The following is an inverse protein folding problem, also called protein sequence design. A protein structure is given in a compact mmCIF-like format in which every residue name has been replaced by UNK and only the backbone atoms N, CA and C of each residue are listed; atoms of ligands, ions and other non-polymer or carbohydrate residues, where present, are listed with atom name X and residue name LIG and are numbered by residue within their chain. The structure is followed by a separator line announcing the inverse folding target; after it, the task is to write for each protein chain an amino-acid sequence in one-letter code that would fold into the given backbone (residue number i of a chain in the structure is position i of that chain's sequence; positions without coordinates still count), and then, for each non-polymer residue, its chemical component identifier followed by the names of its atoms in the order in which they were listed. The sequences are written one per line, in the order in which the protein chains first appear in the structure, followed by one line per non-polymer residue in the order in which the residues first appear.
data_IF_792877941732
#
_entry.id   IF_792877941732
#
_cell.length_a   1.000
_cell.length_b   1.000
_cell.length_c   1.000
_cell.angle_alpha   90.00
_cell.angle_beta   90.00
_cell.angle_gamma   90.00
#
_symmetry.space_group_name_H-M   'P 1'
#
loop_
_entity.id
_entity.type
_entity.pdbx_description
1 polymer ?
#
# COMPACT_ATOMS: atom_id res chain seq x y z
N UNK A 1 25.92 -7.13 -39.52
CA UNK A 1 25.13 -5.80 -39.04
C UNK A 1 24.91 -5.98 -37.33
N UNK A 2 24.31 -7.50 -36.90
CA UNK A 2 23.97 -7.71 -35.61
C UNK A 2 24.36 -6.67 -33.90
N UNK A 3 25.48 -6.69 -34.91
CA UNK A 3 26.73 -6.20 -32.91
C UNK A 3 26.22 -4.69 -33.19
N UNK A 4 26.12 -3.84 -33.84
CA UNK A 4 25.80 -2.35 -33.82
C UNK A 4 23.92 -2.01 -33.41
N UNK A 5 23.47 -3.24 -33.76
CA UNK A 5 21.90 -3.25 -33.02
C UNK A 5 22.10 -3.32 -31.47
N UNK A 6 23.18 -4.70 -31.82
CA UNK A 6 22.63 -4.73 -29.81
C UNK A 6 23.48 -3.62 -28.82
N UNK A 7 24.49 -2.97 -29.23
CA UNK A 7 25.11 -1.97 -28.42
C UNK A 7 24.23 -0.73 -28.36
N UNK A 8 23.50 -0.09 -29.94
CA UNK A 8 22.24 0.89 -29.87
C UNK A 8 21.45 0.38 -28.91
N UNK A 9 20.35 -1.01 -28.66
CA UNK A 9 19.51 -1.64 -27.79
C UNK A 9 20.40 -1.30 -26.66
N UNK A 10 21.57 -1.36 -26.21
CA UNK A 10 21.68 -1.57 -25.15
C UNK A 10 22.11 0.22 -24.23
N UNK A 11 22.22 0.85 -25.36
CA UNK A 11 22.99 2.36 -24.80
C UNK A 11 21.16 2.92 -24.99
N UNK A 12 20.36 2.27 -24.90
CA UNK A 12 18.77 2.75 -25.27
C UNK A 12 18.20 2.43 -24.22
N UNK A 13 18.85 1.32 -23.50
CA UNK A 13 18.40 0.76 -22.06
C UNK A 13 18.72 1.19 -21.38
N UNK A 14 19.98 2.31 -21.05
CA UNK A 14 21.03 2.90 -19.97
C UNK A 14 19.86 3.86 -19.76
N UNK A 15 19.63 4.28 -21.04
CA UNK A 15 19.18 6.27 -21.08
C UNK A 15 17.96 5.75 -20.11
N UNK A 16 16.63 4.95 -20.76
CA UNK A 16 15.67 4.52 -20.17
C UNK A 16 15.43 3.99 -18.42
N UNK A 17 16.84 3.56 -18.04
CA UNK A 17 16.82 3.39 -16.56
C UNK A 17 17.28 4.47 -16.31
N UNK A 18 18.51 5.13 -16.54
CA UNK A 18 18.27 6.50 -16.30
C UNK A 18 17.05 7.59 -15.97
N UNK A 19 16.40 7.88 -16.96
CA UNK A 19 15.21 8.55 -16.78
C UNK A 19 14.08 7.52 -15.64
N UNK A 20 13.92 6.74 -15.73
CA UNK A 20 12.93 5.97 -14.74
C UNK A 20 13.71 5.92 -13.56
N UNK A 21 15.22 6.00 -13.37
CA UNK A 21 15.45 6.46 -11.69
C UNK A 21 15.11 7.99 -11.36
N UNK A 22 15.25 9.07 -12.37
CA UNK A 22 15.20 10.58 -12.27
C UNK A 22 13.93 10.84 -11.96
N UNK A 23 13.16 10.22 -12.31
CA UNK A 23 11.69 10.24 -12.32
C UNK A 23 11.22 9.46 -10.73
N UNK A 24 11.59 8.70 -10.71
CA UNK A 24 11.17 7.34 -9.57
C UNK A 24 12.22 8.10 -8.06
N UNK A 25 12.85 8.87 -8.37
CA UNK A 25 13.66 9.20 -7.13
C UNK A 25 12.71 10.73 -6.61
N UNK A 26 12.14 11.59 -7.55
CA UNK A 26 11.67 12.87 -7.25
C UNK A 26 10.26 12.52 -6.68
N UNK A 27 9.46 11.44 -7.60
CA UNK A 27 8.06 11.31 -7.02
C UNK A 27 7.48 9.81 -6.44
N UNK A 28 8.93 9.42 -5.68
CA UNK A 28 8.48 7.89 -5.22
C UNK A 28 8.30 8.16 -4.43
N UNK A 29 8.40 9.06 -3.01
CA UNK A 29 7.85 9.55 -2.22
C UNK A 29 6.22 9.70 -2.03
N UNK A 30 5.89 10.43 -2.65
CA UNK A 30 4.45 10.97 -2.89
C UNK A 30 3.76 9.60 -3.39
N UNK A 31 4.16 8.33 -4.30
CA UNK A 31 3.94 7.45 -4.68
C UNK A 31 3.72 6.59 -4.02
N UNK A 32 4.34 6.23 -2.80
CA UNK A 32 4.37 5.62 -1.54
C UNK A 32 3.74 6.25 -0.79
N UNK A 33 3.01 7.23 -0.45
CA UNK A 33 2.57 7.76 0.13
C UNK A 33 0.79 7.92 -0.09
N UNK A 34 0.90 7.98 -1.29
CA UNK A 34 -0.36 7.74 -2.11
C UNK A 34 -0.88 6.16 -1.84
N UNK A 35 0.05 5.54 -2.02
CA UNK A 35 -0.46 4.10 -2.10
C UNK A 35 -0.96 3.24 -0.85
N UNK A 36 0.09 3.95 0.40
CA UNK A 36 -0.09 3.65 1.61
C UNK A 36 -1.75 3.56 1.95
N UNK A 37 -2.04 5.51 1.80
CA UNK A 37 -3.11 5.67 1.76
C UNK A 37 -4.49 4.76 1.32
N UNK A 38 -4.49 5.20 0.12
CA UNK A 38 -5.20 3.77 -0.37
C UNK A 38 -5.53 2.48 0.18
N UNK A 39 -4.06 2.10 1.13
CA UNK A 39 -3.84 0.54 1.82
C UNK A 39 -4.71 1.03 2.19
N UNK A 40 -4.63 2.17 3.35
CA UNK A 40 -5.07 2.49 4.76
C UNK A 40 -6.66 2.42 5.17
N UNK A 41 -6.89 2.90 3.78
CA UNK A 41 -8.73 3.44 3.16
C UNK A 41 -9.44 2.01 3.01
N UNK A 42 -8.50 1.04 2.37
CA UNK A 42 -8.96 -0.33 1.45
C UNK A 42 -9.04 -0.94 2.72
N UNK A 43 -8.31 -1.08 3.90
CA UNK A 43 -8.10 -1.48 5.59
C UNK A 43 -9.65 -0.92 5.94
N UNK A 44 -9.99 -0.07 6.35
CA UNK A 44 -10.78 0.31 6.95
C UNK A 44 -12.02 0.07 6.77
N UNK A 45 -12.66 -0.58 5.19
CA UNK A 45 -13.83 -0.54 4.56
C UNK A 45 -13.68 -2.28 5.04
N UNK A 46 -12.81 -3.22 4.99
CA UNK A 46 -12.80 -4.44 4.96
C UNK A 46 -13.54 -4.29 6.69
N UNK A 47 -12.85 -3.66 7.41
CA UNK A 47 -12.82 -3.14 9.32
C UNK A 47 -14.13 -2.63 9.68
N UNK A 48 -15.17 -2.22 8.92
CA UNK A 48 -16.25 -1.23 8.71
C UNK A 48 -16.84 -1.88 10.03
N UNK A 49 -17.24 -3.13 10.48
CA UNK A 49 -17.78 -3.49 11.39
C UNK A 49 -17.00 -3.32 12.88
N UNK A 50 -15.97 -3.14 13.15
CA UNK A 50 -15.51 -2.39 14.32
C UNK A 50 -15.99 -1.16 14.31
N UNK A 51 -16.17 -0.20 13.37
CA UNK A 51 -16.05 0.74 13.87
C UNK A 51 -17.75 1.30 13.71
N UNK A 52 -18.29 -0.04 13.95
CA UNK A 52 -19.88 0.30 14.49
C UNK A 52 -21.06 0.42 12.94
N UNK A 53 -19.95 0.37 11.97
CA UNK A 53 -20.57 0.29 10.21
C UNK A 53 -21.28 -1.31 10.10
N UNK A 54 -21.93 -1.53 9.43
CA UNK A 54 -22.39 -3.05 9.19
C UNK A 54 -21.81 -2.98 7.49
N UNK A 55 -20.84 -4.37 7.16
CA UNK A 55 -20.46 -4.49 6.21
C UNK A 55 -20.77 -5.69 4.93
N UNK A 56 -21.44 -5.20 3.97
CA UNK A 56 -22.22 -6.09 2.99
C UNK A 56 -21.47 -6.86 2.41
N UNK A 57 -20.02 -7.21 2.70
CA UNK A 57 -19.14 -8.02 2.52
C UNK A 57 -18.22 -8.52 3.44
N UNK A 58 -18.67 -8.28 4.58
CA UNK A 58 -18.12 -9.21 5.59
C UNK A 58 -17.93 -10.60 5.14
N UNK A 59 -18.52 -11.19 5.27
CA UNK A 59 -18.82 -12.79 4.89
C UNK A 59 -17.54 -13.30 4.01
N UNK A 60 -17.57 -12.56 2.64
CA UNK A 60 -17.02 -12.75 1.67
C UNK A 60 -14.84 -12.81 1.43
N UNK A 61 -14.74 -11.61 3.13
CA UNK A 61 -14.00 -11.13 3.31
C UNK A 61 -12.83 -11.29 4.91
N UNK A 62 -13.92 -12.59 5.07
CA UNK A 62 -13.33 -13.02 6.25
C UNK A 62 -11.80 -13.83 5.92
N UNK A 63 -11.30 -14.17 5.44
CA UNK A 63 -10.09 -14.84 4.77
C UNK A 63 -9.26 -13.97 4.95
N UNK A 64 -9.58 -12.14 4.97
CA UNK A 64 -8.48 -11.54 4.53
C UNK A 64 -7.99 -11.26 5.76
N UNK A 65 -8.84 -10.93 7.30
CA UNK A 65 -9.18 -10.68 8.28
C UNK A 65 -8.03 -10.99 9.13
N UNK A 66 -6.99 -12.22 9.32
CA UNK A 66 -5.70 -12.24 9.83
C UNK A 66 -4.97 -11.67 9.52
N UNK A 67 -4.54 -11.50 8.12
CA UNK A 67 -3.78 -10.69 7.26
C UNK A 67 -4.01 -9.18 7.65
N UNK A 68 -5.01 -8.66 8.02
CA UNK A 68 -5.33 -7.40 8.56
C UNK A 68 -5.22 -6.93 10.02
N UNK A 69 -5.49 -8.03 10.96
CA UNK A 69 -5.00 -8.12 12.13
C UNK A 69 -3.31 -8.00 12.69
N UNK A 70 -2.75 -8.52 11.88
CA UNK A 70 -1.44 -8.62 11.79
C UNK A 70 -0.38 -7.33 12.41
N UNK A 71 -1.07 -6.72 11.46
CA UNK A 71 -0.12 -4.94 11.48
C UNK A 71 -1.62 -4.13 12.26
N UNK A 72 -2.86 -4.13 12.46
CA UNK A 72 -3.61 -3.12 13.35
C UNK A 72 -3.02 -2.53 13.68
N UNK A 73 -2.23 -2.36 15.10
CA UNK A 73 -2.17 -1.97 15.48
C UNK A 73 -1.06 -0.89 15.15
N UNK A 74 0.01 -0.69 14.40
CA UNK A 74 0.53 -0.30 13.40
C UNK A 74 0.00 1.09 12.33
N UNK A 75 -1.35 0.49 12.00
CA UNK A 75 -2.39 1.32 11.24
C UNK A 75 -3.38 1.89 12.13
N UNK A 76 -3.95 1.90 12.49
CA UNK A 76 -4.83 2.77 13.80
C UNK A 76 -4.05 3.95 14.04
N UNK A 77 -2.42 3.53 14.68
CA UNK A 77 -1.36 4.48 15.01
C UNK A 77 -1.19 5.74 13.86
N UNK A 78 -1.32 4.84 12.63
CA UNK A 78 -1.01 6.57 11.20
C UNK A 78 -2.67 6.84 11.07
N UNK A 79 -3.59 6.06 11.38
CA UNK A 79 -4.90 7.30 11.80
C UNK A 79 -5.03 8.29 12.25
N UNK A 80 -3.96 8.50 13.63
CA UNK A 80 -4.31 9.19 14.71
C UNK A 80 -5.51 8.75 15.61
N UNK A 81 -5.45 8.10 15.53
CA UNK A 81 -6.75 7.21 16.93
C UNK A 81 -5.84 6.43 17.99
N UNK A 82 -6.53 7.28 19.19
CA UNK A 82 -5.71 6.83 20.66
C UNK A 82 -6.12 5.54 20.97
N UNK A 83 -7.32 4.96 20.49
CA UNK A 83 -7.93 3.50 21.29
C UNK A 83 -9.08 3.44 20.00
N UNK A 84 -9.09 1.88 19.71
CA UNK A 84 -9.45 1.05 18.81
C UNK A 84 -11.34 0.52 19.34
N UNK A 85 -11.37 1.26 20.31
CA UNK A 85 -12.98 1.15 21.00
C UNK A 85 -13.45 -0.13 21.61
N UNK A 86 -12.32 -1.31 21.51
CA UNK A 86 -12.61 -2.58 22.19
C UNK A 86 -12.13 -2.35 23.95
N UNK A 87 -12.96 -3.17 25.07
CA UNK A 87 -12.50 -3.28 26.36
C UNK A 87 -11.09 -4.09 25.70
N UNK A 88 -10.12 -3.66 26.20
CA UNK A 88 -9.09 -4.84 26.61
C UNK A 88 -7.84 -4.89 25.42
N UNK A 89 -8.51 -4.26 23.67
CA UNK A 89 -8.38 -4.26 22.17
C UNK A 89 -6.81 -3.37 22.09
N UNK A 90 -5.62 -3.56 21.89
CA UNK A 90 -4.53 -2.69 21.06
C UNK A 90 -4.45 -1.41 21.30
N UNK A 91 -4.67 -0.95 22.75
CA UNK A 91 -3.90 -0.23 23.86
C UNK A 91 -3.64 -0.72 24.93
#
# INVERSE_FOLDING_TARGET
MGRAWHRTVAAWRRVEDFHQQVFDARWGHARRREARAQQDTLRALLMLETLGVDNPVAYETLDLIPYMVADLHSWHQRLGRDDFGAPGGCC
#
